data_IF_972124845525
#
_entry.id   IF_972124845525
#
_cell.length_a   1.000
_cell.length_b   1.000
_cell.length_c   1.000
_cell.angle_alpha   90.00
_cell.angle_beta   90.00
_cell.angle_gamma   90.00
#
_symmetry.space_group_name_H-M   'P 1'
#
loop_
_entity.id
_entity.type
_entity.pdbx_description
1 polymer ?
#
# COMPACT_ATOMS: atom_id res chain seq x y z
N UNK A 1 47.96 46.75 3.27
CA UNK A 1 47.50 45.51 2.58
C UNK A 1 46.56 44.78 2.99
N UNK A 2 44.89 44.29 3.33
CA UNK A 2 43.87 44.14 3.87
C UNK A 2 43.89 42.40 3.57
N UNK A 3 44.03 41.91 4.84
CA UNK A 3 42.84 40.19 4.39
C UNK A 3 42.17 40.07 5.32
N UNK A 4 40.98 40.45 4.74
CA UNK A 4 39.51 40.20 5.50
C UNK A 4 39.05 38.55 5.46
N UNK A 5 39.73 37.75 6.60
CA UNK A 5 38.40 36.50 5.87
C UNK A 5 37.22 36.77 5.74
N UNK A 6 36.96 36.26 4.10
CA UNK A 6 35.24 36.15 4.17
C UNK A 6 35.07 34.61 4.42
N UNK A 7 34.20 34.76 5.81
CA UNK A 7 33.33 34.04 6.54
C UNK A 7 32.53 33.67 5.55
N UNK A 8 32.54 32.91 4.23
CA UNK A 8 31.23 32.61 3.19
C UNK A 8 29.97 32.17 4.66
N UNK A 9 29.21 32.99 5.27
CA UNK A 9 27.92 32.64 6.05
C UNK A 9 27.36 31.58 4.65
N UNK A 10 26.97 30.11 4.76
CA UNK A 10 26.10 29.84 3.35
C UNK A 10 24.72 30.39 4.31
N UNK A 11 24.15 31.15 3.23
CA UNK A 11 22.66 31.46 3.70
C UNK A 11 21.63 30.04 3.00
N UNK A 12 21.63 29.00 4.22
CA UNK A 12 20.75 28.22 4.15
C UNK A 12 19.55 28.98 3.50
N UNK A 13 18.96 29.04 2.12
CA UNK A 13 17.52 29.53 1.49
C UNK A 13 16.47 28.84 2.63
N UNK A 14 15.80 29.88 2.96
CA UNK A 14 14.79 29.25 3.52
C UNK A 14 13.47 28.89 2.69
N UNK A 15 13.58 28.04 2.19
CA UNK A 15 12.51 27.43 1.36
C UNK A 15 10.61 27.75 2.42
N UNK A 16 10.34 29.14 1.62
CA UNK A 16 9.05 29.56 1.95
C UNK A 16 7.97 28.00 2.37
N UNK A 17 8.13 27.81 3.53
CA UNK A 17 7.51 26.79 3.96
C UNK A 17 5.92 27.25 4.15
N UNK A 18 5.25 26.61 3.16
CA UNK A 18 3.85 27.31 3.14
C UNK A 18 3.73 26.22 4.57
N UNK A 19 2.52 27.16 5.38
CA UNK A 19 2.55 27.04 6.23
C UNK A 19 0.96 25.58 6.20
N UNK A 20 1.15 24.62 6.93
CA UNK A 20 0.01 23.61 6.54
C UNK A 20 -1.80 24.18 7.27
N UNK A 21 -2.56 24.34 6.25
CA UNK A 21 -3.81 24.61 6.25
C UNK A 21 -4.73 23.88 6.76
N UNK A 22 -4.86 22.81 6.39
CA UNK A 22 -6.02 21.50 6.36
C UNK A 22 -5.30 20.45 7.48
N UNK A 23 -4.02 19.78 6.85
CA UNK A 23 -3.17 18.33 7.41
C UNK A 23 -2.25 18.94 8.23
N UNK A 24 -2.59 18.10 9.31
CA UNK A 24 -1.49 18.11 10.60
C UNK A 24 0.19 17.84 10.18
N UNK A 25 0.89 18.04 11.05
CA UNK A 25 2.35 17.90 10.31
C UNK A 25 2.59 16.52 10.25
N UNK A 26 2.20 15.01 10.66
CA UNK A 26 2.70 14.26 10.51
C UNK A 26 2.22 13.66 9.07
N UNK A 27 0.40 13.74 9.40
CA UNK A 27 0.33 13.49 7.70
C UNK A 27 0.52 13.92 6.60
N UNK A 28 1.21 15.19 6.49
CA UNK A 28 1.97 16.20 5.55
C UNK A 28 3.20 15.80 5.72
N UNK A 29 3.81 15.43 6.70
CA UNK A 29 4.91 14.48 6.40
C UNK A 29 4.78 13.32 6.03
N UNK A 30 4.05 12.25 6.38
CA UNK A 30 3.89 11.40 5.16
C UNK A 30 3.68 11.13 3.57
N UNK A 31 2.79 12.29 3.83
CA UNK A 31 2.71 12.44 2.38
C UNK A 31 3.86 12.99 1.61
N UNK A 32 4.73 14.18 2.24
CA UNK A 32 6.05 14.58 1.71
C UNK A 32 7.07 12.70 1.18
N UNK A 33 6.84 12.44 2.43
CA UNK A 33 7.61 11.10 1.88
C UNK A 33 7.32 10.47 0.89
N UNK A 34 6.00 10.14 0.40
CA UNK A 34 5.40 9.26 -0.37
C UNK A 34 5.84 10.01 -1.64
N UNK A 35 6.00 11.48 -2.05
CA UNK A 35 5.88 12.50 -2.81
C UNK A 35 7.30 12.38 -3.28
N UNK A 36 8.38 12.37 -2.20
CA UNK A 36 9.92 12.48 -2.13
C UNK A 36 10.53 10.97 -2.49
N UNK A 37 9.72 9.93 -2.58
CA UNK A 37 10.17 8.66 -3.01
C UNK A 37 9.66 8.46 -4.19
N UNK A 38 8.37 7.31 -4.19
CA UNK A 38 8.54 6.84 -5.26
C UNK A 38 7.63 7.17 -6.59
N UNK A 39 6.80 8.84 -6.04
CA UNK A 39 5.95 9.37 -6.67
C UNK A 39 6.82 11.29 -7.21
N UNK A 40 8.24 11.04 -6.83
CA UNK A 40 8.95 12.25 -7.00
C UNK A 40 8.96 13.14 -8.23
N UNK A 41 8.99 12.27 -9.22
CA UNK A 41 8.98 12.25 -11.16
C UNK A 41 7.44 12.57 -11.68
N UNK A 42 6.27 12.51 -10.81
CA UNK A 42 4.93 12.24 -11.59
C UNK A 42 4.89 13.59 -11.09
N UNK A 43 4.00 14.09 -12.23
CA UNK A 43 2.93 14.98 -12.03
C UNK A 43 1.30 14.66 -11.10
N UNK A 44 0.89 15.36 -10.38
CA UNK A 44 -0.43 14.95 -9.61
C UNK A 44 -1.28 14.63 -10.52
N UNK A 45 -1.36 15.29 -11.31
CA UNK A 45 -2.96 14.55 -12.21
C UNK A 45 -2.16 13.46 -12.96
N UNK A 46 -1.27 13.42 -13.47
CA UNK A 46 -0.81 11.77 -14.31
C UNK A 46 -0.96 10.61 -12.75
N UNK A 47 -0.36 11.12 -11.33
CA UNK A 47 -1.06 10.10 -10.54
C UNK A 47 -2.76 9.78 -10.24
N UNK A 48 -3.30 10.72 -10.22
CA UNK A 48 -4.57 10.86 -10.59
C UNK A 48 -5.05 10.18 -11.63
N UNK A 49 -4.45 10.25 -13.07
CA UNK A 49 -4.94 9.39 -14.03
C UNK A 49 -4.89 8.04 -13.75
N UNK A 50 -3.43 7.22 -13.35
CA UNK A 50 -3.23 6.39 -13.33
C UNK A 50 -4.07 5.34 -12.59
N UNK A 51 -4.38 6.08 -10.97
CA UNK A 51 -5.33 5.62 -9.78
C UNK A 51 -6.79 5.42 -10.65
N UNK A 52 -7.18 6.54 -11.87
CA UNK A 52 -8.52 6.11 -12.19
C UNK A 52 -8.61 5.19 -13.45
N UNK A 53 -7.06 4.96 -14.58
CA UNK A 53 -6.90 3.56 -15.39
C UNK A 53 -6.65 2.86 -14.77
N UNK A 54 -6.86 2.87 -13.23
CA UNK A 54 -5.91 1.37 -12.66
C UNK A 54 -4.34 0.86 -13.52
N UNK A 55 -3.54 2.06 -13.81
CA UNK A 55 -2.04 1.65 -14.08
C UNK A 55 -1.24 0.64 -13.27
N UNK A 56 -1.22 -0.50 -13.15
CA UNK A 56 -0.21 -1.28 -12.62
C UNK A 56 1.36 -0.95 -12.62
N UNK A 57 1.77 -0.90 -13.76
CA UNK A 57 3.04 -0.46 -14.02
C UNK A 57 3.20 0.76 -13.28
N UNK A 58 2.97 1.89 -13.08
CA UNK A 58 3.38 2.88 -12.13
C UNK A 58 2.91 2.76 -10.83
N UNK A 59 1.36 2.42 -10.58
CA UNK A 59 1.28 1.83 -9.16
C UNK A 59 1.65 0.46 -8.56
N UNK A 60 2.46 -0.37 -8.27
CA UNK A 60 3.01 -1.13 -7.71
C UNK A 60 2.15 -1.63 -5.70
N UNK A 61 2.58 -2.90 -6.51
CA UNK A 61 1.87 -3.28 -4.56
C UNK A 61 2.34 -2.04 -3.57
N UNK A 62 3.39 -2.01 -3.43
CA UNK A 62 4.58 -1.23 -2.25
C UNK A 62 3.65 0.61 -2.17
N UNK A 63 3.38 1.47 -3.67
CA UNK A 63 3.57 2.62 -3.70
C UNK A 63 1.57 2.27 -3.36
N UNK A 64 0.87 1.48 -3.67
CA UNK A 64 -0.74 1.38 -3.60
C UNK A 64 -0.51 1.37 -1.63
N UNK A 65 0.26 0.31 -1.25
CA UNK A 65 -0.20 -0.10 0.31
C UNK A 65 0.34 1.78 0.72
N UNK A 66 1.60 2.16 0.42
CA UNK A 66 2.21 3.71 1.64
C UNK A 66 0.92 4.56 0.75
N UNK A 67 0.25 4.65 -0.48
CA UNK A 67 -1.14 5.37 -0.68
C UNK A 67 -1.97 5.51 0.23
N UNK A 68 -2.61 4.10 0.60
CA UNK A 68 -3.76 3.60 1.39
C UNK A 68 -2.97 4.16 3.21
N UNK A 69 -2.22 3.98 3.57
CA UNK A 69 -1.59 4.07 4.64
C UNK A 69 -1.24 5.36 5.10
N UNK A 70 -0.83 6.74 3.80
CA UNK A 70 -0.38 7.82 4.17
C UNK A 70 -2.07 9.37 3.88
N UNK A 71 -2.54 8.29 3.56
CA UNK A 71 -3.50 9.09 2.84
C UNK A 71 -4.50 9.54 4.40
N UNK A 72 -4.99 10.69 4.45
CA UNK A 72 -5.15 11.29 5.43
C UNK A 72 -7.32 10.93 5.34
N UNK A 73 -7.72 10.70 6.29
CA UNK A 73 -8.81 10.29 6.32
C UNK A 73 -9.73 11.03 5.67
N UNK A 74 -11.26 10.83 5.23
CA UNK A 74 -11.72 11.17 4.03
C UNK A 74 -12.32 12.95 4.77
N UNK A 75 -12.24 13.27 5.85
CA UNK A 75 -13.39 14.13 6.21
C UNK A 75 -11.80 15.58 6.00
N UNK A 76 -10.67 14.31 6.33
CA UNK A 76 -9.79 15.50 5.82
C UNK A 76 -9.45 16.46 4.43
N UNK A 77 -9.82 14.93 3.63
CA UNK A 77 -9.83 14.89 1.65
C UNK A 77 -10.93 16.02 1.82
N UNK A 78 -11.83 15.94 1.97
CA UNK A 78 -13.07 17.04 2.05
C UNK A 78 -12.86 18.10 2.02
N UNK A 79 -12.28 18.50 2.88
CA UNK A 79 -11.90 19.89 3.52
C UNK A 79 -10.74 20.61 2.73
N UNK A 80 -10.06 19.51 2.37
CA UNK A 80 -8.82 19.59 1.01
C UNK A 80 -9.78 20.05 -0.19
N UNK A 81 -10.66 19.50 -0.87
CA UNK A 81 -11.69 19.93 -1.46
C UNK A 81 -12.27 21.55 -1.65
N UNK A 82 -11.92 21.79 -0.69
CA UNK A 82 -12.82 23.05 -0.63
C UNK A 82 -11.73 24.03 -0.85
N UNK A 83 -10.54 23.42 -1.07
CA UNK A 83 -9.13 24.60 -1.38
C UNK A 83 -9.05 24.31 -3.13
N UNK A 84 -9.39 23.42 -3.58
CA UNK A 84 -9.19 23.24 -5.08
C UNK A 84 -8.70 24.05 -5.91
N UNK A 85 -9.51 25.61 -5.77
CA UNK A 85 -9.27 26.73 -6.49
C UNK A 85 -7.97 27.54 -5.93
N UNK A 86 -7.07 27.14 -5.12
CA UNK A 86 -6.18 27.59 -4.18
C UNK A 86 -5.11 26.98 -3.80
N UNK A 87 -4.57 26.20 -4.78
CA UNK A 87 -3.87 24.87 -4.65
C UNK A 87 -2.63 25.56 -5.02
N UNK A 88 -2.03 26.83 -5.41
CA UNK A 88 -0.99 27.68 -5.08
C UNK A 88 -0.23 27.78 -4.18
N UNK A 89 -1.72 28.07 -3.02
CA UNK A 89 -1.37 28.59 -1.46
C UNK A 89 -0.75 27.63 -0.72
N UNK A 90 -1.28 26.47 -1.13
CA UNK A 90 -1.13 24.86 -0.76
C UNK A 90 0.58 24.33 -0.36
N UNK A 91 1.05 23.76 0.19
CA UNK A 91 2.11 22.74 0.64
C UNK A 91 1.43 21.67 -0.68
N UNK A 92 3.21 21.21 -0.88
CA UNK A 92 2.76 20.00 -1.94
C UNK A 92 2.15 18.96 -1.37
N UNK A 93 2.15 18.55 -0.23
CA UNK A 93 1.60 17.34 0.44
C UNK A 93 0.19 17.44 0.36
N UNK A 94 -0.39 18.35 0.67
CA UNK A 94 -1.97 19.12 0.43
C UNK A 94 -2.18 19.34 -1.22
N UNK A 95 -1.69 20.15 -1.75
CA UNK A 95 -2.02 19.74 -3.44
C UNK A 95 -2.16 18.30 -3.55
N UNK A 96 -1.08 17.51 -3.41
CA UNK A 96 -1.45 15.99 -3.60
C UNK A 96 -2.48 15.72 -3.39
N UNK A 97 -3.03 15.97 -2.26
CA UNK A 97 -4.43 15.45 -1.13
C UNK A 97 -5.90 15.89 -1.81
N UNK A 98 -5.45 17.39 -2.66
CA UNK A 98 -6.49 17.78 -2.64
C UNK A 98 -7.12 17.28 -4.24
N UNK A 99 -5.72 16.59 -4.99
CA UNK A 99 -5.84 16.44 -6.18
C UNK A 99 -6.03 15.26 -6.80
N UNK A 100 -6.06 14.24 -5.19
CA UNK A 100 -6.92 12.75 -5.19
C UNK A 100 -7.57 12.71 -4.57
N UNK A 101 -8.15 13.43 -3.72
CA UNK A 101 -9.53 13.63 -3.40
C UNK A 101 -10.61 14.04 -3.87
N UNK A 102 -10.07 14.54 -5.28
CA UNK A 102 -11.26 14.17 -6.62
C UNK A 102 -11.41 13.08 -6.65
N UNK A 103 -11.17 12.52 -6.59
CA UNK A 103 -11.30 10.83 -7.54
C UNK A 103 -12.57 10.03 -6.44
N UNK A 104 -13.85 10.34 -6.93
CA UNK A 104 -15.14 9.42 -5.77
C UNK A 104 -14.66 8.19 -5.77
N UNK A 105 -14.74 7.25 -4.31
CA UNK A 105 -14.58 6.69 -3.50
C UNK A 105 -12.83 5.97 -4.14
N UNK A 106 -12.27 6.34 -3.71
CA UNK A 106 -10.94 6.88 -3.57
C UNK A 106 -10.15 5.70 -3.01
N UNK A 107 -10.75 5.46 -1.54
CA UNK A 107 -10.44 4.19 -0.49
C UNK A 107 -10.48 3.03 -1.21
N UNK A 108 -11.34 2.93 -1.40
CA UNK A 108 -11.97 1.44 -1.68
C UNK A 108 -11.43 1.18 -3.04
N UNK A 109 -10.82 2.23 -4.38
CA UNK A 109 -10.39 1.81 -5.72
C UNK A 109 -9.05 1.51 -5.39
N UNK A 110 -8.06 2.17 -3.99
CA UNK A 110 -7.09 1.89 -3.81
C UNK A 110 -6.67 0.44 -3.45
N UNK A 111 -7.52 0.56 -2.59
CA UNK A 111 -7.66 -1.13 -1.69
C UNK A 111 -7.81 -2.41 -2.81
N UNK A 112 -8.80 -2.12 -3.86
CA UNK A 112 -9.01 -3.09 -4.90
C UNK A 112 -7.69 -2.98 -5.80
N UNK A 113 -7.39 -1.76 -6.28
CA UNK A 113 -6.01 -2.33 -6.62
C UNK A 113 -4.68 -3.18 -5.69
N UNK A 114 -4.16 -2.08 -4.81
CA UNK A 114 -3.22 -3.46 -3.70
C UNK A 114 -4.00 -4.54 -3.96
N UNK A 115 -5.17 -4.96 -3.66
CA UNK A 115 -5.53 -6.59 -3.71
C UNK A 115 -5.19 -7.35 -4.68
N UNK A 116 -5.72 -6.52 -5.73
CA UNK A 116 -5.24 -7.18 -7.30
C UNK A 116 -3.78 -7.74 -7.64
N UNK A 117 -3.04 -6.59 -6.82
CA UNK A 117 -1.45 -6.83 -7.22
C UNK A 117 -1.02 -7.61 -6.55
N UNK A 118 -1.62 -8.25 -5.02
CA UNK A 118 -1.19 -9.04 -4.07
C UNK A 118 -1.56 -10.41 -4.04
N UNK A 119 -2.52 -10.31 -4.80
CA UNK A 119 -3.66 -11.57 -5.47
C UNK A 119 -2.49 -12.87 -5.64
N UNK A 120 -1.97 -12.43 -6.66
CA UNK A 120 -1.01 -13.26 -7.23
C UNK A 120 0.35 -14.37 -6.43
N UNK A 121 0.70 -13.17 -5.45
CA UNK A 121 1.36 -12.98 -4.91
C UNK A 121 0.89 -14.74 -3.33
N UNK A 122 0.08 -14.31 -2.81
CA UNK A 122 -0.99 -14.59 -1.76
C UNK A 122 -1.71 -15.82 -2.72
N UNK A 123 -1.94 -16.32 -3.65
CA UNK A 123 -2.11 -17.60 -3.92
C UNK A 123 -1.15 -18.74 -4.33
N UNK A 124 -0.31 -17.91 -4.23
CA UNK A 124 1.05 -18.35 -4.65
C UNK A 124 1.88 -19.04 -3.38
N UNK A 125 1.61 -18.21 -2.20
CA UNK A 125 2.02 -18.56 -0.72
C UNK A 125 0.90 -19.12 -0.19
N UNK A 126 -0.08 -19.52 -0.95
CA UNK A 126 -1.50 -20.22 -0.18
C UNK A 126 -1.59 -21.71 -0.70
N UNK A 127 -1.33 -21.95 -1.98
CA UNK A 127 -0.68 -23.02 -2.66
C UNK A 127 -0.25 -24.14 -2.16
N UNK A 128 1.02 -24.36 -1.14
CA UNK A 128 1.82 -25.38 -0.67
C UNK A 128 0.68 -25.69 0.67
N UNK A 129 0.00 -24.50 0.91
CA UNK A 129 -0.85 -24.60 2.46
C UNK A 129 -1.68 -25.75 1.72
N UNK A 130 -2.39 -25.43 0.83
CA UNK A 130 -3.53 -26.07 0.50
C UNK A 130 -3.41 -27.88 -0.13
N UNK A 131 -2.10 -28.19 -0.83
CA UNK A 131 -1.61 -29.30 -0.78
C UNK A 131 -1.15 -29.76 0.14
N UNK A 132 -0.28 -29.64 1.11
CA UNK A 132 -0.06 -30.24 2.73
C UNK A 132 -1.16 -30.44 3.57
N UNK A 133 -2.32 -29.57 3.31
CA UNK A 133 -3.40 -30.25 4.08
C UNK A 133 -4.56 -31.63 3.30
N UNK A 134 -4.28 -31.50 1.70
CA UNK A 134 -4.93 -32.59 1.55
C UNK A 134 -4.02 -33.83 1.22
N UNK A 135 -2.72 -33.61 1.21
CA UNK A 135 -1.62 -34.76 1.61
C UNK A 135 -2.25 -35.08 3.01
N UNK A 136 -2.16 -34.59 4.02
CA UNK A 136 -2.53 -35.10 5.19
C UNK A 136 -3.75 -35.90 5.35
N UNK A 137 -5.09 -35.05 5.03
CA UNK A 137 -6.50 -35.63 5.04
C UNK A 137 -6.04 -37.22 4.17
N UNK A 138 -5.33 -37.45 2.97
CA UNK A 138 -5.22 -38.50 2.29
C UNK A 138 -4.53 -39.78 3.23
N UNK A 139 -3.65 -39.34 3.93
CA UNK A 139 -2.93 -40.43 4.86
C UNK A 139 -3.58 -40.60 5.97
N UNK A 140 -4.17 -39.70 6.70
CA UNK A 140 -5.13 -40.31 7.53
C UNK A 140 -6.73 -41.73 7.11
N UNK A 141 -6.51 -40.84 6.49
CA UNK A 141 -7.59 -41.95 5.18
C UNK A 141 -7.36 -43.08 5.18
N UNK A 142 -5.88 -43.65 4.83
CA UNK A 142 -5.19 -44.60 4.57
C UNK A 142 -4.71 -45.09 5.80
N UNK A 143 -4.14 -44.28 6.75
CA UNK A 143 -3.77 -44.82 8.06
C UNK A 143 -5.11 -45.81 8.86
N UNK A 144 -6.51 -45.42 8.73
CA UNK A 144 -7.78 -45.74 8.94
C UNK A 144 -7.62 -47.25 8.49
N UNK A 145 -7.71 -47.38 7.21
CA UNK A 145 -7.79 -48.16 6.44
C UNK A 145 -7.07 -49.34 7.00
N UNK A 146 -5.83 -49.44 7.38
CA UNK A 146 -4.40 -50.23 7.73
C UNK A 146 -5.14 -50.57 9.13
N UNK A 147 -5.56 -49.51 9.90
CA UNK A 147 -5.80 -49.91 11.00
C UNK A 147 -6.92 -50.81 10.89
N UNK A 148 -8.16 -50.75 10.21
CA UNK A 148 -9.72 -51.51 9.99
C UNK A 148 -8.73 -52.75 9.52
N UNK A 149 -8.04 -53.06 8.62
CA UNK A 149 -7.79 -54.48 7.90
C UNK A 149 -6.91 -54.90 9.24
N UNK A 150 -5.59 -54.26 9.98
CA UNK A 150 -5.26 -54.67 10.85
C UNK A 150 -6.54 -55.37 12.19
N UNK A 151 -7.53 -54.98 12.36
CA UNK A 151 -8.42 -55.05 13.28
C UNK A 151 -9.63 -56.56 13.06
N UNK A 152 -9.43 -56.54 11.63
CA UNK A 152 -10.36 -58.07 11.05
C UNK A 152 -9.14 -59.23 10.79
N UNK A 153 -8.15 -58.60 10.73
CA UNK A 153 -6.76 -60.13 10.61
C UNK A 153 -7.39 -60.95 11.75
N UNK A 154 -7.15 -61.08 12.94
CA UNK A 154 -7.19 -61.93 14.15
C UNK A 154 -8.67 -63.25 13.63
N UNK A 155 -9.91 -61.97 13.56
CA UNK A 155 -11.52 -62.84 13.16
C UNK A 155 -11.27 -64.10 11.82
N UNK A 156 -10.42 -63.37 10.91
CA UNK A 156 -10.33 -64.36 9.40
C UNK A 156 -9.44 -65.94 9.96
N UNK A 157 -8.22 -65.49 11.13
CA UNK A 157 -7.60 -66.44 11.48
C UNK A 157 -8.20 -67.28 12.72
N UNK A 158 -9.73 -67.28 12.91
CA UNK A 158 -10.00 -68.14 13.83
C UNK A 158 -11.34 -68.75 13.30
N UNK A 159 -11.04 -68.50 11.76
CA UNK A 159 -12.51 -69.09 10.81
C UNK A 159 -11.54 -70.06 9.84
N UNK A 160 -10.57 -70.05 9.47
CA UNK A 160 -9.52 -71.11 8.70
C UNK A 160 -9.24 -72.66 9.61
#
# INVERSE_FOLDING_TARGET
MPVLLNSSIRVHTLKKVKDLKVLDSKAAQNLSILLGGSLKHMAYDHIKMCILTCDTKVLNGNVLDLLIQYLPPPDQLKKLLEYKDSLSSLTEAEQFAATVADIKRLAPRLRSLAFREHYQELISSLKPHKDRLSSLTEAEQFAATVADIKRLAPRLRSLA
#
